data_IF_942524845196
#
_entry.id   IF_942524845196
#
_cell.length_a   1.000
_cell.length_b   1.000
_cell.length_c   1.000
_cell.angle_alpha   90.00
_cell.angle_beta   90.00
_cell.angle_gamma   90.00
#
_symmetry.space_group_name_H-M   'P 1'
#
loop_
_entity.id
_entity.type
_entity.pdbx_description
1 polymer ?
#
# COMPACT_ATOMS: atom_id res chain seq x y z
N UNK A 1 -7.60 10.34 -20.08
CA UNK A 1 -6.54 9.85 -19.05
C UNK A 1 -7.60 8.83 -18.10
N UNK A 2 -6.99 7.59 -18.34
CA UNK A 2 -7.51 6.64 -17.18
C UNK A 2 -7.35 7.10 -15.74
N UNK A 3 -7.75 6.03 -14.94
CA UNK A 3 -7.84 6.48 -13.70
C UNK A 3 -7.46 4.92 -12.66
N UNK A 4 -7.02 4.88 -11.59
CA UNK A 4 -6.54 3.45 -11.14
C UNK A 4 -6.55 4.12 -9.26
N UNK A 5 -6.93 3.18 -8.82
CA UNK A 5 -7.01 2.85 -7.46
C UNK A 5 -6.11 1.66 -6.45
N UNK A 6 -5.04 2.03 -5.92
CA UNK A 6 -4.45 1.05 -5.38
C UNK A 6 -5.12 0.46 -3.94
N UNK A 7 -5.98 -0.73 -3.93
CA UNK A 7 -6.58 -1.24 -2.89
C UNK A 7 -5.79 -2.08 -2.02
N UNK A 8 -5.37 -1.36 -0.58
CA UNK A 8 -4.23 -2.24 0.04
C UNK A 8 -4.45 -2.36 1.35
N UNK A 9 -3.90 -3.83 2.14
CA UNK A 9 -3.77 -3.45 3.49
C UNK A 9 -2.94 -2.17 3.69
N UNK A 10 -2.31 -2.06 5.19
CA UNK A 10 -0.68 -1.75 5.71
C UNK A 10 -0.20 -3.00 5.11
N UNK A 11 1.22 -2.43 5.25
CA UNK A 11 2.34 -3.38 4.68
C UNK A 11 2.19 -4.35 4.42
N UNK A 12 1.74 -4.48 3.18
CA UNK A 12 1.08 -4.84 1.90
C UNK A 12 1.93 -4.54 0.94
N UNK A 13 3.61 -3.92 1.19
CA UNK A 13 4.00 -3.65 -0.04
C UNK A 13 3.52 -2.32 -1.07
N UNK A 14 2.58 -1.33 -0.92
CA UNK A 14 2.03 -0.53 -1.10
C UNK A 14 2.84 0.55 -1.05
N UNK A 15 3.95 1.09 -0.35
CA UNK A 15 5.04 2.10 -0.35
C UNK A 15 6.07 1.23 -1.71
N UNK A 16 6.58 0.40 -1.99
CA UNK A 16 7.03 -0.03 -3.19
C UNK A 16 6.43 0.22 -4.12
N UNK A 17 4.72 -0.03 -4.67
CA UNK A 17 3.52 -0.42 -5.89
C UNK A 17 4.02 1.27 -6.10
N UNK A 18 2.94 2.25 -5.22
CA UNK A 18 3.37 3.71 -5.14
C UNK A 18 4.52 4.23 -6.10
N UNK A 19 5.79 3.85 -5.47
CA UNK A 19 6.90 4.26 -5.83
C UNK A 19 7.59 3.75 -7.13
N UNK A 20 7.10 2.46 -7.43
CA UNK A 20 7.09 2.25 -8.85
C UNK A 20 6.79 2.72 -10.08
N UNK A 21 5.51 3.24 -9.95
CA UNK A 21 4.20 3.48 -10.43
C UNK A 21 4.92 5.14 -10.98
N UNK A 22 4.97 5.88 -9.67
CA UNK A 22 5.58 7.40 -9.91
C UNK A 22 7.03 7.25 -10.60
N UNK A 23 7.88 6.28 -10.48
CA UNK A 23 8.94 6.32 -11.48
C UNK A 23 8.86 6.64 -12.73
N UNK A 24 7.45 5.95 -13.15
CA UNK A 24 6.95 5.99 -14.16
C UNK A 24 6.24 7.54 -14.91
N UNK A 25 7.17 8.04 -16.34
CA UNK A 25 6.98 9.50 -16.64
C UNK A 25 4.88 9.42 -16.70
N UNK A 26 4.78 8.56 -17.66
CA UNK A 26 3.56 8.53 -17.88
C UNK A 26 2.07 8.39 -16.86
N UNK A 27 2.57 8.12 -15.40
CA UNK A 27 1.79 7.44 -14.30
C UNK A 27 1.97 8.79 -12.89
N UNK A 28 0.70 8.98 -12.64
CA UNK A 28 0.53 9.56 -11.04
C UNK A 28 -0.14 8.95 -10.15
N UNK A 29 0.51 8.65 -9.19
CA UNK A 29 -0.20 8.21 -7.85
C UNK A 29 -0.26 8.75 -6.74
N UNK A 30 -1.45 9.52 -6.16
CA UNK A 30 -1.41 9.67 -4.58
C UNK A 30 -1.30 9.13 -3.98
N UNK A 31 -0.88 9.27 -2.77
CA UNK A 31 -0.66 8.94 -1.33
C UNK A 31 -1.97 8.50 -1.18
N UNK A 32 -1.97 8.12 0.73
CA UNK A 32 -3.18 7.68 2.10
C UNK A 32 -3.83 9.25 0.88
N UNK A 33 -5.09 9.71 0.75
CA UNK A 33 -5.88 10.35 0.97
C UNK A 33 -7.49 10.53 1.50
N UNK A 34 -7.99 9.78 2.26
CA UNK A 34 -8.75 9.38 3.25
C UNK A 34 -8.87 9.07 4.38
N UNK A 35 -7.22 9.15 4.62
CA UNK A 35 -6.46 9.05 6.10
C UNK A 35 -6.66 10.47 6.45
N UNK A 36 -7.46 10.64 8.04
CA UNK A 36 -7.32 11.81 9.03
C UNK A 36 -6.34 12.27 9.19
N UNK A 37 -5.06 11.99 9.50
CA UNK A 37 -3.38 12.30 8.91
C UNK A 37 -3.04 13.11 8.34
N UNK A 38 -3.67 12.72 6.65
CA UNK A 38 -3.55 13.36 5.29
C UNK A 38 -3.89 14.85 5.39
N UNK A 39 -2.71 15.56 5.27
CA UNK A 39 -3.08 16.95 4.85
C UNK A 39 -4.18 17.36 3.54
N UNK A 40 -4.33 16.33 2.34
CA UNK A 40 -5.70 16.82 1.57
C UNK A 40 -7.02 16.19 2.13
N UNK A 41 -6.98 15.20 3.08
CA UNK A 41 -8.30 14.89 3.87
C UNK A 41 -8.63 16.05 5.16
N UNK A 42 -7.69 16.54 5.44
CA UNK A 42 -7.64 17.73 6.46
C UNK A 42 -8.13 19.22 5.31
N UNK A 43 -7.51 19.27 4.62
CA UNK A 43 -8.54 20.24 4.15
C UNK A 43 -9.95 20.15 3.60
N UNK A 44 -10.19 18.92 2.93
CA UNK A 44 -11.51 18.54 2.74
C UNK A 44 -12.15 18.56 4.26
N UNK A 45 -12.14 18.09 4.93
CA UNK A 45 -12.61 18.07 6.37
C UNK A 45 -12.98 19.79 6.96
N UNK A 46 -11.82 20.33 6.64
CA UNK A 46 -12.01 21.71 7.32
C UNK A 46 -13.07 22.73 6.34
N UNK A 47 -12.52 23.06 5.16
CA UNK A 47 -12.70 23.35 4.11
C UNK A 47 -13.55 23.59 3.41
N UNK A 48 -14.19 21.99 3.07
CA UNK A 48 -15.25 21.74 1.79
C UNK A 48 -14.63 21.08 0.60
N UNK A 49 -12.78 21.14 0.75
CA UNK A 49 -12.21 21.26 0.01
C UNK A 49 -12.76 19.70 -1.13
N UNK A 50 -13.15 20.16 -2.08
CA UNK A 50 -13.82 18.87 -3.15
C UNK A 50 -15.07 18.71 -2.61
N UNK A 51 -15.86 19.12 -2.13
CA UNK A 51 -17.43 18.93 -1.74
C UNK A 51 -17.59 18.48 -0.23
N UNK A 52 -19.01 18.03 -0.20
CA UNK A 52 -19.37 17.75 1.31
C UNK A 52 -19.50 16.42 1.71
N UNK A 53 -19.04 15.03 0.26
CA UNK A 53 -19.38 14.15 0.91
C UNK A 53 -17.65 13.29 -0.05
N UNK A 54 -17.41 12.05 0.50
CA UNK A 54 -16.17 11.60 0.57
C UNK A 54 -15.76 11.34 -1.40
N UNK A 55 -17.29 10.81 -1.58
CA UNK A 55 -17.26 10.24 -3.14
C UNK A 55 -17.10 11.56 -4.15
N UNK A 56 -17.63 12.85 -3.59
CA UNK A 56 -17.32 14.27 -4.26
C UNK A 56 -15.81 14.94 -4.46
N UNK A 57 -15.09 14.40 -3.06
CA UNK A 57 -13.57 14.77 -2.67
C UNK A 57 -12.59 13.56 -3.59
N UNK A 58 -13.03 12.62 -3.77
CA UNK A 58 -12.45 11.43 -4.69
C UNK A 58 -12.68 11.56 -6.57
N UNK A 59 -13.86 12.18 -6.48
CA UNK A 59 -13.45 12.53 -7.87
C UNK A 59 -12.91 14.20 -7.71
N UNK A 60 -13.27 14.94 -7.04
CA UNK A 60 -12.09 16.43 -7.20
C UNK A 60 -10.73 15.99 -7.24
N UNK A 61 -10.17 14.97 -6.51
CA UNK A 61 -9.02 14.49 -6.42
C UNK A 61 -8.79 13.74 -8.38
N UNK A 62 -9.47 12.94 -8.75
CA UNK A 62 -9.19 12.70 -9.96
C UNK A 62 -9.24 13.98 -11.17
N UNK A 63 -9.91 14.65 -10.89
CA UNK A 63 -10.65 15.39 -12.17
C UNK A 63 -10.02 16.80 -12.19
N UNK A 64 -9.68 17.01 -10.80
CA UNK A 64 -8.87 18.45 -10.93
C UNK A 64 -7.45 19.08 -11.47
N UNK A 65 -7.48 19.52 -12.20
CA UNK A 65 -5.91 19.50 -12.58
C UNK A 65 -4.99 20.84 -11.75
N UNK A 66 -5.92 21.68 -10.75
CA UNK A 66 -5.57 22.31 -10.01
C UNK A 66 -4.34 21.99 -8.70
N UNK A 67 -5.77 20.74 -8.33
CA UNK A 67 -5.18 19.76 -6.91
C UNK A 67 -3.89 18.89 -7.85
N UNK A 68 -3.46 18.29 -8.84
CA UNK A 68 -3.08 17.63 -9.79
C UNK A 68 -0.93 18.72 -9.34
N UNK A 69 -1.60 19.73 -9.90
CA UNK A 69 -0.27 20.83 -9.70
C UNK A 69 0.05 21.32 -8.93
N UNK A 70 -1.08 21.22 -7.36
CA UNK A 70 -0.45 21.28 -6.03
C UNK A 70 0.26 20.06 -5.66
N UNK A 71 -0.43 19.05 -5.71
CA UNK A 71 0.39 17.58 -5.83
C UNK A 71 1.86 17.75 -6.06
N UNK A 72 2.06 18.11 -7.02
CA UNK A 72 3.46 18.24 -8.06
C UNK A 72 4.23 18.90 -7.19
N UNK A 73 3.85 19.68 -6.97
CA UNK A 73 4.50 21.17 -6.54
C UNK A 73 5.15 20.53 -4.53
N UNK A 74 3.77 20.13 -3.84
CA UNK A 74 3.87 19.17 -2.58
C UNK A 74 5.42 18.10 -2.45
N UNK A 75 4.62 17.20 -3.71
CA UNK A 75 6.16 16.04 -3.93
C UNK A 75 7.62 16.67 -4.36
N UNK A 76 7.52 17.86 -5.21
CA UNK A 76 8.32 18.30 -5.52
C UNK A 76 9.73 19.18 -4.29
N UNK A 77 9.02 19.66 -3.39
CA UNK A 77 9.49 20.55 -2.43
C UNK A 77 10.05 19.46 -1.72
N UNK A 78 9.26 18.45 -1.22
CA UNK A 78 9.61 16.79 -0.43
C UNK A 78 10.92 16.15 -0.94
N UNK A 79 11.41 16.34 -2.17
CA UNK A 79 12.42 15.83 -3.25
C UNK A 79 13.41 17.22 -3.02
N UNK A 80 13.44 18.33 -3.14
CA UNK A 80 14.61 19.25 -3.07
C UNK A 80 14.88 19.13 -1.90
N UNK A 81 14.06 19.22 -0.61
CA UNK A 81 14.55 19.22 0.95
C UNK A 81 15.51 17.68 0.99
N UNK A 82 15.37 16.96 0.70
CA UNK A 82 16.19 15.23 0.37
C UNK A 82 16.78 15.19 -0.62
N UNK A 83 17.40 16.50 -1.55
CA UNK A 83 18.66 16.09 -2.68
C UNK A 83 18.11 14.97 -3.44
N UNK A 84 17.21 14.67 -3.89
CA UNK A 84 16.47 13.60 -5.10
C UNK A 84 16.49 14.31 -6.17
N UNK A 85 16.41 13.57 -7.27
CA UNK A 85 16.48 14.12 -8.18
C UNK A 85 15.11 14.90 -8.99
N UNK A 86 14.45 15.79 -9.77
CA UNK A 86 13.38 15.73 -9.68
C UNK A 86 12.14 15.25 -10.24
N UNK A 87 10.96 15.25 -10.00
CA UNK A 87 10.01 14.53 -11.12
C UNK A 87 8.83 15.28 -11.12
N UNK A 88 8.78 16.12 -12.08
CA UNK A 88 7.49 17.21 -11.84
C UNK A 88 7.02 16.67 -13.35
N UNK A 89 6.12 16.40 -13.20
CA UNK A 89 5.18 16.20 -14.37
C UNK A 89 3.92 16.80 -14.57
N UNK A 90 3.92 16.99 -16.14
CA UNK A 90 2.65 17.62 -16.64
C UNK A 90 1.37 16.95 -16.64
N UNK A 91 0.20 17.64 -16.56
CA UNK A 91 -1.19 17.07 -16.54
C UNK A 91 -1.23 16.15 -18.10
N UNK A 92 -1.04 16.99 -19.31
CA UNK A 92 -0.94 16.48 -20.81
C UNK A 92 -0.27 14.76 -20.59
N UNK A 93 0.74 14.66 -20.16
CA UNK A 93 1.74 13.79 -19.91
C UNK A 93 1.18 12.84 -19.13
N UNK A 94 0.64 12.74 -18.39
CA UNK A 94 -0.04 11.40 -17.47
C UNK A 94 -1.24 11.04 -18.39
N UNK A 95 -1.21 9.67 -18.60
CA UNK A 95 -2.07 8.48 -19.05
C UNK A 95 -2.88 8.29 -18.38
N UNK A 96 -2.21 7.68 -16.22
CA UNK A 96 -3.16 7.53 -15.95
C UNK A 96 -3.10 8.03 -14.15
N UNK A 97 -3.79 8.49 -14.06
CA UNK A 97 -4.24 9.09 -12.39
C UNK A 97 -4.26 8.26 -11.06
N UNK A 98 -4.11 8.23 -10.28
CA UNK A 98 -4.46 6.89 -9.02
C UNK A 98 -4.15 7.47 -7.70
N UNK A 99 -4.98 6.49 -7.11
CA UNK A 99 -5.05 6.70 -5.53
C UNK A 99 -4.67 5.35 -5.01
N UNK A 100 -3.55 5.65 -3.76
CA UNK A 100 -3.51 4.53 -2.83
C UNK A 100 -4.47 4.58 -1.78
N UNK A 101 -5.01 3.68 -0.94
CA UNK A 101 -5.41 4.10 0.17
C UNK A 101 -5.70 2.20 0.74
N UNK A 102 -6.71 2.76 2.01
CA UNK A 102 -6.56 1.62 2.73
C UNK A 102 -7.91 0.76 2.48
N UNK A 103 -7.83 -0.69 2.57
CA UNK A 103 -9.04 -1.22 2.97
C UNK A 103 -10.26 -0.95 3.38
N UNK A 104 -10.09 -0.65 4.98
CA UNK A 104 -10.43 -0.08 5.69
C UNK A 104 -11.39 1.09 6.02
N UNK A 105 -10.94 1.96 4.85
CA UNK A 105 -11.88 3.00 4.60
C UNK A 105 -13.26 2.43 3.82
N UNK A 106 -13.23 1.06 3.13
CA UNK A 106 -14.42 0.59 2.83
C UNK A 106 -14.89 -0.20 3.64
N UNK A 107 -14.85 -0.33 4.92
CA UNK A 107 -15.38 -1.67 5.75
C UNK A 107 -16.58 -0.22 6.82
N UNK A 108 -17.48 -0.99 7.71
CA UNK A 108 -18.33 -0.01 7.64
C UNK A 108 -19.01 0.18 7.42
N UNK A 109 -19.30 1.64 7.89
CA UNK A 109 -20.25 2.66 8.20
C UNK A 109 -19.42 3.29 6.34
N UNK A 110 -18.48 2.94 5.57
CA UNK A 110 -17.93 3.82 4.54
C UNK A 110 -18.37 2.41 3.76
N UNK A 111 -18.78 1.45 3.61
CA UNK A 111 -19.41 0.52 2.42
C UNK A 111 -19.89 1.19 1.44
N UNK A 112 -20.64 2.54 1.41
CA UNK A 112 -21.06 3.03 0.23
C UNK A 112 -19.77 3.52 -0.36
N UNK A 113 -18.76 3.64 -0.02
CA UNK A 113 -17.77 4.16 -0.97
C UNK A 113 -17.26 3.16 -2.19
N UNK A 114 -18.19 1.64 -2.10
CA UNK A 114 -18.06 0.53 -3.12
C UNK A 114 -19.14 1.05 -4.55
N UNK A 115 -20.06 2.12 -4.16
CA UNK A 115 -20.48 2.96 -5.20
C UNK A 115 -19.80 3.72 -6.11
N UNK A 116 -18.95 4.15 -5.62
CA UNK A 116 -17.31 4.93 -6.62
C UNK A 116 -17.48 4.02 -7.66
N UNK A 117 -16.60 2.89 -7.52
CA UNK A 117 -16.11 2.37 -8.41
C UNK A 117 -17.62 1.24 -9.11
N UNK A 118 -18.68 1.15 -8.68
CA UNK A 118 -19.60 1.49 -9.60
C UNK A 118 -20.20 1.95 -10.64
N UNK A 119 -20.14 3.56 -10.56
CA UNK A 119 -20.34 4.75 -11.14
C UNK A 119 -19.49 5.02 -11.84
N UNK A 120 -18.06 4.30 -11.80
CA UNK A 120 -16.79 4.88 -12.33
C UNK A 120 -16.26 3.68 -13.12
N UNK A 121 -16.53 3.14 -14.42
CA UNK A 121 -16.17 2.39 -15.45
C UNK A 121 -14.39 2.80 -15.29
N UNK A 122 -14.43 3.69 -15.58
CA UNK A 122 -12.60 4.22 -16.13
C UNK A 122 -11.62 3.85 -14.97
N UNK A 123 -12.16 3.39 -13.56
CA UNK A 123 -11.75 3.49 -12.68
C UNK A 123 -11.03 1.65 -12.49
N UNK A 124 -9.43 1.28 -13.20
CA UNK A 124 -8.76 0.02 -12.58
C UNK A 124 -8.72 -0.32 -11.21
N UNK A 125 -8.78 -1.45 -10.69
CA UNK A 125 -8.78 -1.52 -9.31
C UNK A 125 -7.25 -1.97 -9.35
N UNK A 126 -6.28 -1.75 -8.33
CA UNK A 126 -5.19 -2.91 -8.39
C UNK A 126 -5.09 -3.36 -6.82
N UNK A 127 -5.67 -4.83 -6.96
CA UNK A 127 -5.85 -4.88 -5.50
C UNK A 127 -4.53 -5.62 -4.82
N UNK A 128 -3.99 -5.06 -3.92
CA UNK A 128 -2.35 -5.64 -3.34
C UNK A 128 -2.42 -5.85 -1.78
N UNK A 129 -2.13 -7.15 -1.85
CA UNK A 129 -2.78 -7.68 -0.50
C UNK A 129 -1.09 -8.77 -0.51
N UNK A 130 -1.28 -9.58 1.17
CA UNK A 130 -0.63 -10.02 1.85
C UNK A 130 -0.89 -11.56 1.98
N UNK A 131 -0.72 -12.39 1.48
CA UNK A 131 -1.36 -13.44 1.72
C UNK A 131 -0.50 -14.15 3.04
N UNK A 132 0.68 -14.25 3.49
CA UNK A 132 0.74 -14.23 5.06
C UNK A 132 0.60 -13.19 5.98
N UNK A 133 -0.21 -13.60 6.73
CA UNK A 133 -0.73 -12.61 7.33
C UNK A 133 -0.21 -12.59 8.87
N UNK A 134 0.47 -13.66 9.20
CA UNK A 134 1.26 -13.92 10.37
C UNK A 134 2.27 -12.79 10.14
N UNK A 135 3.40 -13.33 9.31
CA UNK A 135 4.32 -11.82 8.72
C UNK A 135 4.03 -10.20 8.50
N UNK A 136 2.59 -10.27 8.14
CA UNK A 136 2.30 -8.66 8.12
C UNK A 136 1.82 -8.43 9.72
N UNK A 137 1.43 -8.87 10.81
CA UNK A 137 0.84 -8.91 11.87
C UNK A 137 2.20 -8.52 12.64
N UNK A 138 3.47 -9.23 12.51
CA UNK A 138 4.83 -9.29 13.34
C UNK A 138 5.56 -7.92 12.26
N UNK A 139 5.46 -7.54 11.33
CA UNK A 139 5.88 -6.22 10.59
C UNK A 139 5.10 -5.03 11.13
N UNK A 140 3.48 -5.18 11.61
CA UNK A 140 3.13 -3.88 12.16
C UNK A 140 3.36 -3.71 13.61
N UNK A 141 3.82 -5.19 14.49
CA UNK A 141 4.41 -5.12 16.21
C UNK A 141 5.97 -4.40 16.02
N UNK A 142 6.50 -4.55 15.19
CA UNK A 142 7.95 -4.22 14.70
C UNK A 142 7.40 -3.05 14.24
N UNK A 143 7.16 -2.20 13.88
CA UNK A 143 6.48 -0.59 13.21
C UNK A 143 5.92 0.03 14.61
N UNK A 144 5.25 -0.75 15.51
CA UNK A 144 5.25 0.27 16.68
C UNK A 144 6.03 0.10 18.02
N UNK A 145 7.04 -0.85 17.62
CA UNK A 145 8.57 -0.84 18.31
C UNK A 145 9.50 -0.22 18.57
N UNK A 146 9.88 -0.10 16.69
CA UNK A 146 10.82 0.75 16.58
C UNK A 146 10.71 1.90 15.98
N UNK A 147 9.29 2.34 15.72
CA UNK A 147 8.80 3.16 14.48
C UNK A 147 9.11 3.85 13.45
N UNK A 148 10.15 2.70 12.61
CA UNK A 148 10.84 2.82 11.27
C UNK A 148 9.48 2.26 10.19
N UNK A 149 9.06 3.23 9.38
CA UNK A 149 8.51 2.90 8.45
C UNK A 149 9.35 2.42 7.15
N UNK A 150 10.22 2.71 6.91
CA UNK A 150 11.37 2.33 6.03
C UNK A 150 12.82 2.30 6.50
N UNK A 151 13.35 1.55 5.49
CA UNK A 151 14.87 1.09 6.00
C UNK A 151 15.96 2.36 5.77
N UNK A 152 15.65 3.13 4.69
CA UNK A 152 16.27 4.25 4.54
C UNK A 152 16.24 5.26 5.69
N UNK A 153 14.98 5.36 6.91
CA UNK A 153 14.96 6.33 8.10
C UNK A 153 15.59 5.72 8.85
N UNK A 154 16.27 4.01 8.67
CA UNK A 154 17.17 3.87 9.90
C UNK A 154 18.61 3.71 9.44
N UNK A 155 18.80 4.24 8.28
CA UNK A 155 20.15 4.46 7.77
C UNK A 155 20.63 6.21 8.22
N UNK A 156 19.69 6.36 8.87
CA UNK A 156 20.02 8.02 9.33
C UNK A 156 20.48 8.35 10.63
N UNK A 157 19.92 7.44 11.49
CA UNK A 157 20.82 7.10 13.30
C UNK A 157 22.25 6.46 12.48
N UNK A 158 23.48 6.97 11.68
CA UNK A 158 24.52 6.66 11.82
C UNK A 158 25.08 7.07 13.39
N UNK A 159 25.29 5.91 14.05
CA UNK A 159 26.08 5.95 14.90
C UNK A 159 26.32 4.50 15.15
N UNK A 160 27.44 3.90 15.08
CA UNK A 160 28.09 2.63 14.70
C UNK A 160 28.00 1.83 16.38
N UNK A 161 26.89 1.47 16.29
CA UNK A 161 26.95 0.36 17.44
C UNK A 161 26.18 -0.53 17.15
N UNK A 162 26.60 -2.15 17.46
CA UNK A 162 25.64 -3.14 17.27
C UNK A 162 24.05 -3.17 17.20
N UNK A 163 23.90 -3.34 16.05
CA UNK A 163 22.56 -2.96 15.76
C UNK A 163 21.76 -4.58 16.74
N UNK A 164 21.40 -3.85 18.10
CA UNK A 164 20.47 -4.69 18.94
C UNK A 164 19.63 -5.04 17.98
N UNK A 165 19.44 -7.24 17.98
CA UNK A 165 18.36 -7.36 17.49
C UNK A 165 17.21 -7.00 18.57
N UNK A 166 16.10 -6.12 17.70
CA UNK A 166 14.89 -5.80 18.48
C UNK A 166 13.89 -6.92 18.28
N UNK A 167 13.87 -7.71 19.82
CA UNK A 167 12.87 -8.92 19.53
C UNK A 167 11.80 -8.48 20.44
N UNK A 168 10.40 -9.01 19.95
CA UNK A 168 9.41 -8.88 20.25
C UNK A 168 8.87 -9.99 20.80
N UNK A 169 8.26 -9.94 22.11
CA UNK A 169 7.43 -11.00 22.92
C UNK A 169 5.61 -10.88 21.98
N UNK A 170 5.01 -11.59 21.82
CA UNK A 170 3.64 -12.08 21.35
C UNK A 170 3.08 -12.45 22.28
N UNK A 171 1.84 -11.92 22.47
CA UNK A 171 0.64 -12.69 22.85
C UNK A 171 -0.71 -13.86 22.16
N UNK A 172 0.10 -15.07 21.75
CA UNK A 172 -0.38 -16.08 21.51
C UNK A 172 -2.00 -15.89 20.98
N UNK A 173 -3.16 -15.46 21.87
CA UNK A 173 -4.44 -15.49 21.89
C UNK A 173 -4.73 -14.06 20.78
N UNK A 174 -3.66 -13.31 21.15
CA UNK A 174 -4.11 -12.08 20.92
C UNK A 174 -3.46 -12.09 19.37
N UNK A 175 -2.37 -13.17 18.73
CA UNK A 175 -1.64 -13.53 17.40
C UNK A 175 -3.42 -13.95 16.47
N UNK A 176 -3.61 -15.28 17.38
CA UNK A 176 -4.99 -15.78 16.81
C UNK A 176 -5.82 -14.64 16.72
N UNK A 177 -6.55 -14.25 17.43
CA UNK A 177 -7.97 -13.43 17.15
C UNK A 177 -7.47 -12.42 15.87
N UNK A 178 -5.96 -12.01 15.59
CA UNK A 178 -5.44 -11.16 14.46
C UNK A 178 -5.60 -12.14 12.88
N UNK A 179 -5.19 -13.37 13.65
CA UNK A 179 -5.27 -14.29 12.19
C UNK A 179 -6.66 -14.56 11.59
N UNK A 180 -7.55 -14.58 12.76
CA UNK A 180 -8.96 -15.05 12.38
C UNK A 180 -9.93 -14.09 11.57
N UNK A 181 -9.77 -12.49 11.83
CA UNK A 181 -9.81 -11.57 11.62
C UNK A 181 -9.30 -11.24 10.36
N UNK A 182 -8.41 -11.29 10.10
CA UNK A 182 -7.53 -10.93 9.03
C UNK A 182 -8.05 -12.00 8.00
N UNK A 183 -7.96 -13.66 7.99
CA UNK A 183 -8.51 -14.29 6.95
C UNK A 183 -10.41 -13.85 6.26
N UNK A 184 -11.08 -13.30 7.67
CA UNK A 184 -12.37 -12.89 7.45
C UNK A 184 -12.17 -11.75 6.60
N UNK A 185 -11.64 -11.06 7.01
CA UNK A 185 -11.70 -9.42 5.99
C UNK A 185 -10.84 -9.25 4.99
N UNK A 186 -10.14 -10.26 4.31
CA UNK A 186 -9.31 -10.62 3.24
C UNK A 186 -10.75 -11.51 2.62
N UNK A 187 -11.05 -12.11 3.25
CA UNK A 187 -12.29 -12.89 2.20
C UNK A 187 -13.20 -11.61 2.20
N UNK A 188 -13.94 -11.02 2.75
CA UNK A 188 -14.86 -9.81 2.39
C UNK A 188 -14.28 -9.06 1.18
N UNK A 189 -12.66 -8.32 1.34
CA UNK A 189 -12.30 -7.85 0.48
C UNK A 189 -12.53 -8.87 -0.81
N UNK A 190 -12.12 -10.36 -0.89
CA UNK A 190 -11.95 -10.50 -2.16
C UNK A 190 -13.62 -10.68 -2.92
N UNK A 191 -14.64 -10.68 -1.70
CA UNK A 191 -15.93 -11.17 -2.63
C UNK A 191 -16.02 -9.84 -2.85
N UNK A 192 -16.18 -8.98 -2.19
CA UNK A 192 -16.57 -7.33 -2.83
C UNK A 192 -15.90 -7.05 -4.11
N UNK A 193 -14.65 -7.08 -4.26
CA UNK A 193 -14.17 -6.92 -5.89
C UNK A 193 -14.89 -7.94 -6.86
N UNK A 194 -15.40 -9.39 -6.58
CA UNK A 194 -16.30 -9.95 -7.44
C UNK A 194 -17.22 -9.06 -7.75
N UNK A 195 -17.85 -8.32 -7.52
CA UNK A 195 -18.75 -7.19 -7.93
C UNK A 195 -18.17 -6.13 -9.01
N UNK A 196 -17.33 -6.06 -9.11
CA UNK A 196 -16.26 -5.26 -10.11
C UNK A 196 -15.79 -6.19 -11.32
N UNK A 197 -16.23 -5.73 -12.97
CA UNK A 197 -15.65 -6.44 -13.75
C UNK A 197 -14.12 -7.09 -13.74
N UNK A 198 -13.97 -8.43 -13.90
CA UNK A 198 -12.76 -8.95 -13.87
C UNK A 198 -11.66 -7.95 -14.52
N UNK A 199 -11.62 -7.89 -16.20
CA UNK A 199 -10.92 -6.90 -16.57
C UNK A 199 -10.49 -5.01 -16.03
N UNK A 200 -11.18 -4.97 -15.35
CA UNK A 200 -11.21 -4.00 -14.32
C UNK A 200 -10.41 -4.01 -13.34
N UNK A 201 -9.65 -5.30 -12.59
CA UNK A 201 -9.41 -5.82 -11.70
C UNK A 201 -8.07 -6.77 -12.12
N UNK A 202 -7.05 -6.17 -10.80
CA UNK A 202 -5.83 -6.73 -11.09
C UNK A 202 -5.00 -7.06 -9.75
N UNK A 203 -5.17 -8.67 -9.12
CA UNK A 203 -5.19 -9.10 -8.19
C UNK A 203 -3.55 -9.25 -8.26
N UNK A 204 -2.54 -8.56 -7.21
CA UNK A 204 -1.34 -8.46 -6.74
C UNK A 204 -0.67 -8.99 -5.27
N UNK A 205 -0.40 -9.67 -4.88
CA UNK A 205 0.09 -10.33 -4.02
C UNK A 205 1.21 -10.06 -3.35
N UNK A 206 1.83 -9.34 -2.07
CA UNK A 206 3.17 -9.31 -1.89
C UNK A 206 4.17 -10.53 -1.89
N UNK A 207 3.62 -11.62 -1.83
CA UNK A 207 4.81 -12.89 -1.87
C UNK A 207 5.25 -13.21 -3.20
N UNK A 208 4.28 -12.96 -4.29
CA UNK A 208 4.56 -13.03 -5.89
C UNK A 208 5.03 -11.86 -6.11
N UNK A 209 4.71 -10.63 -5.83
CA UNK A 209 5.24 -9.54 -6.29
C UNK A 209 7.14 -9.41 -5.56
N UNK A 210 7.43 -9.99 -5.11
CA UNK A 210 8.76 -10.05 -4.11
C UNK A 210 9.68 -11.47 -3.81
N UNK A 211 8.93 -12.61 -4.52
CA UNK A 211 9.92 -13.93 -4.65
C UNK A 211 11.20 -13.55 -5.03
N UNK A 212 11.42 -12.90 -6.38
CA UNK A 212 12.91 -12.57 -7.13
C UNK A 212 12.27 -11.40 -8.25
N UNK A 213 13.84 -10.69 -8.65
CA UNK A 213 13.77 -9.95 -8.88
C UNK A 213 13.26 -10.18 -10.38
N UNK A 214 13.31 -11.11 -11.53
CA UNK A 214 12.34 -11.12 -12.33
C UNK A 214 10.96 -11.15 -12.27
N UNK A 215 10.64 -11.31 -10.99
CA UNK A 215 8.94 -11.83 -10.73
C UNK A 215 8.58 -9.74 -10.56
N UNK A 216 9.57 -8.89 -9.79
CA UNK A 216 9.18 -7.85 -9.36
C UNK A 216 9.24 -7.31 -11.38
N UNK A 217 10.00 -7.61 -12.35
CA UNK A 217 10.19 -7.35 -13.72
C UNK A 217 8.92 -7.76 -14.08
N UNK A 218 8.23 -8.59 -13.97
CA UNK A 218 7.15 -9.06 -14.88
C UNK A 218 5.82 -8.36 -14.38
N UNK A 219 5.69 -8.24 -13.32
CA UNK A 219 4.64 -8.07 -12.38
C UNK A 219 4.44 -5.87 -12.73
N UNK A 220 5.80 -5.46 -12.98
CA UNK A 220 5.76 -4.16 -13.49
C UNK A 220 5.30 -4.47 -14.45
N UNK A 221 5.88 -5.23 -16.15
CA UNK A 221 5.33 -4.97 -17.32
C UNK A 221 3.35 -5.30 -17.53
N UNK A 222 3.46 -5.94 -16.72
CA UNK A 222 1.97 -6.66 -16.76
C UNK A 222 1.25 -5.44 -15.84
N UNK A 223 1.43 -4.96 -15.02
CA UNK A 223 0.87 -3.74 -14.88
C UNK A 223 0.59 -2.90 -15.40
N UNK A 224 2.02 -2.53 -15.94
CA UNK A 224 1.76 -1.15 -17.45
C UNK A 224 0.96 -1.36 -18.07
N UNK A 225 0.97 -2.61 -18.77
CA UNK A 225 0.07 -3.08 -19.71
C UNK A 225 -1.56 -2.89 -19.19
N UNK A 226 -1.68 -3.50 -18.30
CA UNK A 226 -2.98 -2.99 -17.32
C UNK A 226 -3.26 -1.78 -17.47
N UNK A 227 -2.48 -1.09 -16.78
CA UNK A 227 -3.03 0.55 -16.70
C UNK A 227 -2.84 0.95 -18.03
N UNK A 228 -2.40 0.36 -19.26
CA UNK A 228 -2.33 1.19 -20.57
C UNK A 228 -1.09 1.95 -20.71
N UNK A 229 -0.36 2.02 -19.99
CA UNK A 229 0.88 2.65 -20.09
C UNK A 229 2.32 2.32 -21.22
N UNK A 230 2.95 2.83 -21.65
CA UNK A 230 4.01 2.22 -22.19
C UNK A 230 4.94 1.75 -21.59
N UNK A 231 5.75 0.71 -21.93
CA UNK A 231 6.91 -0.30 -21.18
C UNK A 231 8.23 0.23 -20.86
N UNK A 232 8.26 1.00 -19.94
CA UNK A 232 9.36 1.53 -19.50
C UNK A 232 10.34 1.02 -18.68
N UNK A 233 11.44 0.62 -18.54
CA UNK A 233 12.23 -0.44 -17.23
C UNK A 233 12.72 1.17 -16.61
N UNK A 234 11.80 1.08 -15.12
CA UNK A 234 11.72 1.91 -14.22
C UNK A 234 11.86 0.89 -12.50
N UNK A 235 12.53 1.12 -11.78
CA UNK A 235 12.92 0.83 -10.41
C UNK A 235 12.43 1.64 -8.87
N UNK A 236 11.87 0.69 -8.68
CA UNK A 236 11.31 1.27 -7.04
C UNK A 236 12.64 0.95 -6.10
N UNK A 237 12.57 2.13 -5.65
CA UNK A 237 14.01 2.58 -4.23
C UNK A 237 13.14 2.35 -2.95
N UNK A 238 12.54 1.31 -3.02
CA UNK A 238 12.01 0.84 -1.44
C UNK A 238 12.37 -0.66 -1.28
N UNK A 239 12.89 -0.45 -0.13
CA UNK A 239 13.72 -1.90 0.73
C UNK A 239 12.40 -2.65 1.46
N UNK A 240 12.74 -4.19 1.42
CA UNK A 240 12.23 -4.94 2.43
C UNK A 240 12.59 -4.09 3.67
N UNK A 241 11.54 -4.10 4.74
CA UNK A 241 11.53 -3.47 6.13
C UNK A 241 11.85 -4.84 6.70
N UNK A 242 11.01 -6.15 6.53
CA UNK A 242 11.79 -7.30 7.20
C UNK A 242 12.40 -8.13 6.03
N UNK A 243 13.20 -9.05 6.51
CA UNK A 243 14.54 -9.61 6.28
C UNK A 243 14.88 -10.71 6.86
N UNK A 244 14.54 -10.61 8.32
CA UNK A 244 15.07 -11.51 9.36
C UNK A 244 14.11 -12.71 9.41
N UNK A 245 14.42 -13.68 9.69
CA UNK A 245 14.28 -14.85 9.70
C UNK A 245 13.11 -15.11 11.11
N UNK A 246 11.81 -15.48 11.43
CA UNK A 246 10.78 -15.57 12.80
C UNK A 246 11.44 -15.81 14.22
N UNK A 247 11.91 -16.55 14.06
CA UNK A 247 12.80 -17.32 15.30
C UNK A 247 13.77 -16.31 15.74
N UNK A 248 14.09 -15.42 14.62
CA UNK A 248 15.37 -14.59 15.29
C UNK A 248 14.86 -13.34 16.06
N UNK A 249 13.77 -12.63 15.61
CA UNK A 249 12.61 -11.68 16.12
C UNK A 249 11.77 -11.99 17.07
N UNK A 250 11.35 -13.04 17.69
CA UNK A 250 10.11 -13.34 18.54
C UNK A 250 11.15 -13.98 19.43
N UNK A 251 10.52 -13.40 20.98
CA UNK A 251 11.26 -14.47 21.89
C UNK A 251 11.04 -15.85 22.29
N UNK A 252 9.38 -15.77 22.05
CA UNK A 252 8.39 -16.72 22.46
C UNK A 252 8.42 -17.85 21.19
N UNK A 253 9.21 -17.65 20.42
CA UNK A 253 8.63 -18.62 19.01
C UNK A 253 8.45 -19.53 19.11
N UNK A 254 9.01 -20.62 19.61
CA UNK A 254 8.17 -22.43 19.60
C UNK A 254 6.81 -21.88 20.28
N UNK A 255 7.02 -21.19 21.29
CA UNK A 255 5.25 -21.68 21.68
C UNK A 255 4.59 -20.74 20.25
N UNK A 256 4.74 -19.69 20.12
CA UNK A 256 3.82 -19.45 18.58
C UNK A 256 4.13 -20.63 17.56
N UNK A 257 4.80 -21.58 17.29
CA UNK A 257 5.03 -22.47 16.61
C UNK A 257 4.42 -23.55 16.48
N UNK A 258 3.90 -23.90 18.12
CA UNK A 258 3.57 -24.90 18.74
C UNK A 258 1.73 -24.50 18.55
N UNK A 259 1.27 -23.53 18.76
CA UNK A 259 0.42 -23.15 18.81
C UNK A 259 -0.15 -22.98 17.24
N UNK A 260 0.54 -22.85 16.05
CA UNK A 260 -0.14 -22.46 14.98
C UNK A 260 0.11 -24.02 14.18
N UNK A 261 1.00 -24.85 14.01
CA UNK A 261 1.40 -25.57 13.39
C UNK A 261 0.05 -27.05 13.21
N UNK A 262 -0.46 -26.79 14.66
CA UNK A 262 -1.51 -27.74 14.59
C UNK A 262 -3.29 -27.60 14.55
N UNK A 263 -2.99 -26.09 13.70
CA UNK A 263 -4.15 -25.33 13.11
C UNK A 263 -4.32 -24.95 11.91
N UNK A 264 -5.65 -24.45 11.83
CA UNK A 264 -5.84 -23.93 10.47
C UNK A 264 -4.92 -22.77 9.83
N UNK A 265 -3.80 -22.17 10.53
CA UNK A 265 -2.99 -21.26 10.01
C UNK A 265 -1.42 -21.98 9.98
N UNK A 266 -0.99 -23.00 10.12
CA UNK A 266 -0.05 -23.65 10.18
C UNK A 266 1.08 -23.14 8.60
N UNK A 267 0.13 -23.01 7.36
CA UNK A 267 0.40 -22.64 6.12
C UNK A 267 1.21 -20.95 6.64
N UNK A 268 0.92 -20.37 7.48
CA UNK A 268 1.44 -18.92 8.30
C UNK A 268 2.85 -18.78 8.51
N UNK A 269 3.43 -20.00 8.71
CA UNK A 269 4.85 -20.35 9.12
C UNK A 269 5.92 -20.68 8.10
N UNK A 270 5.16 -21.07 7.01
CA UNK A 270 6.26 -20.81 5.99
C UNK A 270 6.65 -19.08 5.35
#
# INVERSE_FOLDING_TARGET
>A
MNKHFIYTGSRSGSNYLVNLLNAHPQITNYGEVMGEWTVPYKLHSRIGLGGKSMLDYLNFIYTNPLFFYAAQFYAVNERVWKGKPLNFKHWNQIKTLGIKDFHMHFCNEKKYLWSFFKDHDEILIINLYRKNLLNKFISLKMLSVTHVVRRDEATKTENTQKKELVTIKLNIEEVLQVLEQGQALLQERMDNLKQIPEHRVFHLSYEDLFESASSQEYYRDELFKFLGVDLVKVKSSHKKVLTQKLPEIIENYDELYQALINSKFAQYLA
#
